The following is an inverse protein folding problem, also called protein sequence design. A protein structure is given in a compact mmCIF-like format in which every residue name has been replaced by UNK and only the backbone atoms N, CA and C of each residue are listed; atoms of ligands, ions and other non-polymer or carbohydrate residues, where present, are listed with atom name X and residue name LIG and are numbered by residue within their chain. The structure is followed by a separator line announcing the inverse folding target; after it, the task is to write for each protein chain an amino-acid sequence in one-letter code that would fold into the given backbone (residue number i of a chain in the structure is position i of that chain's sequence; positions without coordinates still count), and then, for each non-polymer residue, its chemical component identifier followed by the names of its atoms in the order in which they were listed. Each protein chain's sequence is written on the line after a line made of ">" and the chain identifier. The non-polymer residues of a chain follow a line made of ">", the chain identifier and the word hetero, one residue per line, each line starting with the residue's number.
data_IF_354174259939
#
_entry.id   IF_354174259939
#
_cell.length_a   1.000
_cell.length_b   1.000
_cell.length_c   1.000
_cell.angle_alpha   90.00
_cell.angle_beta   90.00
_cell.angle_gamma   90.00
#
_symmetry.space_group_name_H-M   'P 1'
#
loop_
_entity.id
_entity.type
_entity.pdbx_description
1 polymer ?
#
# COMPACT_ATOMS: atom_id res chain seq x y z
N UNK A 1 -12.31 5.12 12.94
CA UNK A 1 -11.98 3.21 12.15
C UNK A 1 -13.50 3.56 11.50
N UNK A 2 -14.21 3.55 12.43
CA UNK A 2 -15.74 3.27 11.98
C UNK A 2 -16.12 4.08 10.71
N UNK A 3 -16.36 5.38 10.63
CA UNK A 3 -15.94 6.27 8.90
C UNK A 3 -15.48 5.46 7.92
N UNK A 4 -14.38 5.04 7.97
CA UNK A 4 -13.48 4.10 7.10
C UNK A 4 -13.88 2.91 6.73
N UNK A 5 -14.51 2.05 7.93
CA UNK A 5 -15.22 0.70 7.75
C UNK A 5 -16.24 1.17 6.85
N UNK A 6 -16.88 1.29 6.83
CA UNK A 6 -18.71 1.61 6.57
C UNK A 6 -18.25 2.18 5.11
N UNK A 7 -17.03 3.01 4.44
CA UNK A 7 -17.24 3.55 3.43
C UNK A 7 -16.57 2.52 2.59
N UNK A 8 -15.64 1.23 3.14
CA UNK A 8 -14.72 0.39 2.38
C UNK A 8 -15.49 -0.54 2.40
N UNK A 9 -16.75 -0.97 3.16
CA UNK A 9 -17.52 -2.26 2.53
C UNK A 9 -18.62 -1.51 1.77
N UNK A 10 -19.25 0.02 1.73
CA UNK A 10 -20.07 0.27 0.80
C UNK A 10 -19.45 0.19 -1.03
N UNK A 11 -18.11 0.14 -0.76
CA UNK A 11 -17.62 -0.03 -2.62
C UNK A 11 -17.31 -0.98 -2.51
N UNK A 12 -16.93 -2.07 -1.46
CA UNK A 12 -16.87 -2.98 -1.90
C UNK A 12 -17.59 -3.90 -2.21
N UNK A 13 -19.12 -3.91 -1.47
CA UNK A 13 -20.17 -4.18 -2.49
C UNK A 13 -20.10 -4.34 -4.03
N UNK A 14 -19.97 -2.84 -4.72
CA UNK A 14 -20.21 -2.86 -5.71
C UNK A 14 -19.03 -3.47 -6.59
N UNK A 15 -17.75 -3.66 -6.06
CA UNK A 15 -16.66 -4.04 -6.37
C UNK A 15 -16.75 -5.39 -7.04
N UNK A 16 -16.91 -6.78 -5.61
CA UNK A 16 -17.08 -7.98 -5.63
C UNK A 16 -18.19 -8.04 -7.09
N UNK A 17 -18.80 -7.16 -7.35
CA UNK A 17 -20.19 -7.78 -8.03
C UNK A 17 -19.34 -7.33 -9.84
N UNK A 18 -18.59 -6.02 -9.50
CA UNK A 18 -17.92 -6.08 -11.24
C UNK A 18 -16.52 -7.12 -11.34
N UNK A 19 -16.36 -7.87 -10.26
CA UNK A 19 -15.02 -8.50 -10.20
C UNK A 19 -15.87 -10.19 -10.88
N UNK A 20 -17.29 -10.16 -10.12
CA UNK A 20 -17.67 -11.55 -10.73
C UNK A 20 -17.82 -11.23 -12.32
N UNK A 21 -18.00 -9.80 -12.52
CA UNK A 21 -18.78 -9.76 -14.53
C UNK A 21 -17.65 -9.15 -14.83
N UNK A 22 -16.10 -9.34 -14.84
CA UNK A 22 -14.93 -8.63 -15.26
C UNK A 22 -14.79 -8.37 -16.37
N UNK A 23 -15.04 -9.50 -17.70
CA UNK A 23 -15.26 -9.59 -19.02
C UNK A 23 -16.00 -8.79 -19.51
N UNK A 24 -17.21 -7.74 -18.75
CA UNK A 24 -18.19 -6.83 -19.24
C UNK A 24 -18.06 -5.08 -19.12
N UNK A 25 -16.41 -5.34 -18.47
CA UNK A 25 -16.02 -3.86 -17.85
C UNK A 25 -15.51 -3.24 -19.04
N UNK A 26 -15.56 -1.88 -18.93
CA UNK A 26 -14.76 -1.04 -19.47
C UNK A 26 -13.82 -0.36 -19.13
N UNK A 27 -12.34 -0.29 -19.87
CA UNK A 27 -11.31 -0.68 -19.15
C UNK A 27 -10.43 0.85 -20.16
N UNK A 28 -9.75 1.30 -19.43
CA UNK A 28 -8.71 2.65 -19.99
C UNK A 28 -7.10 2.20 -19.84
N UNK A 29 -6.42 2.24 -20.47
CA UNK A 29 -5.03 2.47 -20.49
C UNK A 29 -4.74 4.00 -19.31
N UNK A 30 -4.08 3.80 -18.87
CA UNK A 30 -3.46 4.87 -18.04
C UNK A 30 -1.87 5.35 -18.76
N UNK A 31 -1.55 4.25 -19.01
CA UNK A 31 0.21 3.57 -19.42
C UNK A 31 0.55 2.31 -19.75
N UNK A 32 1.91 2.25 -20.18
CA UNK A 32 1.90 0.80 -20.05
C UNK A 32 2.03 0.06 -18.80
N UNK A 33 0.61 -0.79 -18.75
CA UNK A 33 0.83 -1.74 -17.80
C UNK A 33 -0.26 -1.45 -16.63
N UNK A 34 -0.52 -0.02 -16.72
CA UNK A 34 -1.33 0.96 -16.02
C UNK A 34 -2.83 0.84 -16.63
N UNK A 35 -3.70 0.66 -15.63
CA UNK A 35 -4.81 0.61 -16.22
C UNK A 35 -6.11 1.33 -15.46
N UNK A 36 -6.99 1.68 -15.69
CA UNK A 36 -8.20 1.86 -15.63
C UNK A 36 -9.65 1.22 -15.83
N UNK A 37 -10.23 1.27 -15.16
CA UNK A 37 -11.68 0.93 -15.05
C UNK A 37 -12.18 1.58 -14.59
N UNK A 38 -13.82 1.51 -14.75
CA UNK A 38 -14.68 2.01 -14.43
C UNK A 38 -15.49 1.65 -13.17
N UNK A 39 -15.01 0.33 -12.67
CA UNK A 39 -15.07 -0.52 -11.37
C UNK A 39 -14.10 0.65 -10.09
N UNK A 40 -12.99 1.11 -10.81
CA UNK A 40 -12.00 1.92 -9.92
C UNK A 40 -12.78 3.67 -9.82
N UNK A 41 -13.49 4.24 -10.88
CA UNK A 41 -14.13 5.32 -10.69
C UNK A 41 -15.01 5.08 -9.89
N UNK A 42 -15.82 4.48 -9.75
CA UNK A 42 -17.05 4.10 -9.28
C UNK A 42 -16.96 3.85 -7.82
N UNK A 43 -15.79 3.46 -7.32
CA UNK A 43 -15.49 3.05 -6.22
C UNK A 43 -14.99 4.06 -5.34
N UNK A 44 -13.93 5.02 -6.35
CA UNK A 44 -13.59 6.06 -6.13
C UNK A 44 -14.82 6.98 -5.98
N UNK A 45 -15.66 7.26 -6.07
CA UNK A 45 -17.17 8.29 -6.19
C UNK A 45 -17.72 7.82 -4.79
N UNK A 46 -18.19 6.57 -4.53
CA UNK A 46 -18.83 5.94 -3.49
C UNK A 46 -17.86 6.54 -2.13
N UNK A 47 -16.40 6.14 -2.26
CA UNK A 47 -15.65 6.39 -1.02
C UNK A 47 -15.28 8.11 -1.16
N UNK A 48 -15.44 8.36 -2.02
CA UNK A 48 -15.93 9.98 -1.81
C UNK A 48 -16.92 10.18 -0.46
N UNK A 49 -17.98 10.39 -1.62
CA UNK A 49 -18.99 10.87 -0.90
C UNK A 49 -19.33 10.19 0.59
N UNK A 50 -19.08 9.03 0.54
CA UNK A 50 -19.01 8.59 2.14
C UNK A 50 -17.92 9.20 3.33
N UNK A 51 -16.97 9.52 2.81
CA UNK A 51 -15.58 10.06 3.88
C UNK A 51 -15.48 11.50 3.61
N UNK A 52 -16.28 12.22 2.76
CA UNK A 52 -16.77 13.54 2.60
C UNK A 52 -18.20 14.02 3.69
N UNK A 53 -19.12 13.40 3.46
CA UNK A 53 -20.43 13.06 4.33
C UNK A 53 -20.10 12.95 5.78
N UNK A 54 -19.36 11.78 6.27
CA UNK A 54 -18.88 11.56 7.36
C UNK A 54 -17.79 12.73 7.97
N UNK A 55 -17.18 13.50 7.50
CA UNK A 55 -16.34 14.46 7.59
C UNK A 55 -16.16 15.47 6.68
N UNK A 56 -16.79 16.42 6.92
CA UNK A 56 -17.01 17.72 5.91
C UNK A 56 -15.90 18.70 6.41
N UNK A 57 -15.29 18.87 5.19
CA UNK A 57 -13.98 19.59 4.94
C UNK A 57 -12.44 18.62 5.65
N UNK A 58 -12.33 17.60 5.55
CA UNK A 58 -11.26 17.49 5.66
C UNK A 58 -10.68 17.19 3.61
N UNK A 59 -9.15 17.63 3.61
CA UNK A 59 -8.52 17.10 1.92
C UNK A 59 -9.11 15.47 1.73
N UNK A 60 -8.50 15.17 0.54
CA UNK A 60 -8.74 14.10 0.07
C UNK A 60 -7.88 13.98 -1.12
N UNK A 61 -6.75 13.06 -1.10
CA UNK A 61 -5.87 12.34 -1.85
C UNK A 61 -6.17 10.88 -2.73
N UNK A 62 -6.54 11.08 -3.33
CA UNK A 62 -7.19 9.68 -4.19
C UNK A 62 -6.28 9.79 -5.10
N UNK A 63 -6.53 8.28 -5.90
CA UNK A 63 -5.18 7.38 -7.11
C UNK A 63 -6.39 8.44 -8.20
N UNK A 64 -7.20 8.34 -8.74
CA UNK A 64 -7.95 8.75 -9.56
C UNK A 64 -8.21 10.28 -9.72
N UNK A 65 -8.30 10.82 -9.23
CA UNK A 65 -8.79 12.25 -9.04
C UNK A 65 -7.56 13.01 -8.72
N UNK A 66 -6.72 12.61 -7.62
CA UNK A 66 -5.83 13.36 -7.63
C UNK A 66 -6.07 14.64 -5.76
N UNK A 67 -5.38 15.00 -5.65
CA UNK A 67 -5.90 15.97 -4.35
C UNK A 67 -7.13 17.19 -4.64
N UNK A 68 -8.05 17.14 -3.82
CA UNK A 68 -8.96 18.00 -3.25
C UNK A 68 -9.38 18.30 -1.95
N UNK A 69 -10.15 19.55 -1.99
CA UNK A 69 -10.58 20.36 -0.92
C UNK A 69 -9.70 21.29 -0.63
N UNK A 70 -9.81 22.24 0.61
CA UNK A 70 -8.55 23.25 0.85
C UNK A 70 -6.73 22.93 1.14
N UNK A 71 -6.06 23.07 1.07
CA UNK A 71 -5.01 23.07 0.73
C UNK A 71 -4.45 23.61 2.38
N UNK A 72 -5.29 24.20 3.34
CA UNK A 72 -5.23 24.52 4.27
C UNK A 72 -5.79 23.03 5.79
N UNK A 73 -5.86 21.62 4.79
CA UNK A 73 -6.57 20.73 5.28
C UNK A 73 -6.00 20.50 7.26
N UNK A 74 -6.79 20.77 7.91
CA UNK A 74 -5.92 19.68 9.33
C UNK A 74 -5.71 18.35 9.24
N UNK A 75 -6.65 17.47 8.25
CA UNK A 75 -7.34 16.12 8.24
C UNK A 75 -7.13 15.70 6.84
N UNK A 76 -6.55 14.81 6.67
CA UNK A 76 -7.07 14.28 4.84
C UNK A 76 -7.06 13.01 5.11
N UNK A 77 -8.08 13.11 4.05
CA UNK A 77 -7.65 11.14 3.15
C UNK A 77 -7.11 11.19 2.28
N UNK A 78 -6.25 9.51 2.54
CA UNK A 78 -5.69 9.41 1.48
C UNK A 78 -5.74 8.29 1.05
N UNK A 79 -6.46 7.30 -0.39
CA UNK A 79 -6.84 6.55 -0.43
C UNK A 79 -6.75 6.21 -2.31
N UNK A 80 -6.48 4.54 -2.07
CA UNK A 80 -6.84 4.25 -3.40
C UNK A 80 -7.86 3.20 -3.20
N UNK A 81 -8.81 3.45 -4.39
CA UNK A 81 -10.15 2.61 -4.58
C UNK A 81 -9.99 0.87 -5.04
N UNK A 82 -9.42 0.67 -5.42
CA UNK A 82 -8.73 -0.39 -6.42
C UNK A 82 -7.03 -1.15 -6.60
N UNK A 83 -6.29 -0.96 -5.25
CA UNK A 83 -5.06 -1.25 -5.10
C UNK A 83 -4.69 -3.08 -6.27
N UNK A 84 -4.28 -3.02 -7.17
CA UNK A 84 -4.16 -4.48 -7.52
C UNK A 84 -4.99 -4.44 -8.90
N UNK A 85 -5.70 -3.08 -10.29
CA UNK A 85 -6.78 -3.12 -10.58
C UNK A 85 -6.11 -4.11 -11.90
N UNK A 86 -5.07 -4.36 -12.15
CA UNK A 86 -4.61 -5.58 -12.88
C UNK A 86 -4.76 -6.88 -12.65
N UNK A 87 -4.73 -6.95 -11.67
CA UNK A 87 -5.18 -8.56 -10.83
C UNK A 87 -6.42 -8.39 -11.45
N UNK A 88 -7.35 -7.31 -10.36
CA UNK A 88 -8.90 -7.31 -10.61
C UNK A 88 -8.94 -8.00 -12.03
N UNK A 89 -8.73 -7.16 -13.09
CA UNK A 89 -8.91 -6.88 -14.70
C UNK A 89 -8.64 -8.46 -14.95
N UNK A 90 -7.72 -9.67 -14.57
CA UNK A 90 -7.72 -10.72 -15.03
C UNK A 90 -8.20 -11.66 -13.87
N UNK A 91 -9.31 -11.37 -13.33
CA UNK A 91 -9.79 -12.14 -12.64
C UNK A 91 -9.25 -12.56 -11.63
N UNK A 92 -8.07 -12.19 -11.00
CA UNK A 92 -7.00 -12.88 -9.83
C UNK A 92 -7.81 -11.83 -8.60
N UNK A 93 -8.16 -13.02 -7.18
CA UNK A 93 -8.58 -12.43 -6.03
C UNK A 93 -7.27 -11.85 -5.03
N UNK A 94 -6.39 -10.93 -5.43
CA UNK A 94 -5.29 -10.23 -4.61
C UNK A 94 -5.76 -8.57 -5.56
N UNK A 95 -6.36 -8.11 -4.66
CA UNK A 95 -6.78 -6.48 -4.81
C UNK A 95 -7.74 -5.93 -3.39
N UNK A 96 -7.30 -4.96 -3.23
CA UNK A 96 -8.17 -3.97 -2.22
C UNK A 96 -8.11 -2.55 -1.96
N UNK A 97 -9.04 -2.20 -1.66
CA UNK A 97 -9.36 -1.17 -0.83
C UNK A 97 -8.15 -0.45 0.40
N UNK A 98 -7.19 0.56 -0.26
CA UNK A 98 -6.79 1.80 0.66
C UNK A 98 -7.36 2.58 1.47
N UNK A 99 -7.14 2.87 2.22
CA UNK A 99 -7.80 4.05 3.36
C UNK A 99 -6.78 4.46 4.20
N UNK A 100 -6.33 5.82 4.33
CA UNK A 100 -5.11 6.38 5.56
C UNK A 100 -6.12 7.59 5.87
N UNK A 101 -5.71 8.02 7.09
CA UNK A 101 -6.26 9.02 7.70
C UNK A 101 -4.81 10.04 8.13
N UNK A 102 -4.70 11.16 7.45
CA UNK A 102 -3.32 12.21 7.80
C UNK A 102 -4.15 12.58 8.63
N UNK A 103 -3.36 13.43 9.27
CA UNK A 103 -2.67 14.51 9.86
C UNK A 103 -1.74 15.54 9.81
N UNK A 104 -2.32 16.70 9.75
CA UNK A 104 -1.31 18.23 9.54
C UNK A 104 -0.82 17.96 10.86
N UNK A 105 0.94 18.30 10.86
CA UNK A 105 1.23 18.58 12.34
C UNK A 105 1.34 20.44 12.28
N UNK A 106 1.59 20.95 13.75
CA UNK A 106 1.89 22.39 14.05
C UNK A 106 3.25 22.36 12.99
N UNK A 107 4.40 21.86 13.20
CA UNK A 107 6.25 22.50 12.53
C UNK A 107 5.43 22.20 10.87
N UNK A 108 4.30 21.96 10.15
CA UNK A 108 4.10 21.68 8.83
C UNK A 108 4.24 20.35 8.23
N UNK A 109 4.72 19.16 8.91
CA UNK A 109 4.66 17.91 8.60
C UNK A 109 3.24 17.17 8.70
N UNK A 110 3.85 16.00 8.80
CA UNK A 110 2.27 15.41 8.75
C UNK A 110 2.27 13.79 9.03
N UNK A 111 1.19 12.79 9.63
CA UNK A 111 1.27 11.52 10.36
C UNK A 111 0.35 10.95 9.81
N UNK A 112 0.24 9.72 9.84
CA UNK A 112 -0.78 8.69 9.51
C UNK A 112 -1.46 8.61 10.83
N UNK A 113 -2.76 8.87 11.12
CA UNK A 113 -3.31 8.29 12.45
C UNK A 113 -4.23 7.19 12.51
N UNK A 114 -5.22 7.06 10.79
CA UNK A 114 -5.43 5.54 10.93
C UNK A 114 -5.31 4.97 9.99
N UNK A 115 -6.02 4.11 9.79
CA UNK A 115 -5.44 3.06 8.44
C UNK A 115 -6.21 1.71 8.25
N UNK A 116 -6.80 1.30 7.04
CA UNK A 116 -7.74 0.34 6.31
C UNK A 116 -6.74 -0.05 5.11
N UNK A 117 -6.46 -1.41 4.94
CA UNK A 117 -6.61 -1.91 4.06
C UNK A 117 -7.89 -3.69 3.72
N UNK A 118 -8.57 -2.95 2.83
CA UNK A 118 -9.78 -4.33 2.93
C UNK A 118 -9.46 -4.87 1.97
N UNK A 119 -9.17 -6.69 1.56
CA UNK A 119 -9.09 -7.56 0.72
C UNK A 119 -10.90 -7.93 0.97
N UNK A 120 -12.01 -7.76 -0.19
CA UNK A 120 -13.05 -7.97 0.01
C UNK A 120 -13.61 -9.70 -0.28
N UNK A 121 -12.55 -9.92 -1.67
CA UNK A 121 -12.74 -11.30 -1.56
C UNK A 121 -12.44 -12.32 -0.63
N UNK A 122 -11.21 -12.05 0.15
CA UNK A 122 -11.54 -13.21 1.37
C UNK A 122 -12.27 -12.42 2.16
N UNK A 123 -12.56 -11.50 2.81
CA UNK A 123 -13.27 -10.95 3.61
C UNK A 123 -12.25 -10.25 4.83
N UNK A 124 -10.89 -10.14 4.44
CA UNK A 124 -9.43 -9.39 5.20
C UNK A 124 -9.60 -8.63 5.56
N UNK A 125 -10.45 -7.98 6.63
CA UNK A 125 -10.19 -6.03 6.78
C UNK A 125 -8.67 -5.62 7.89
N UNK A 126 -7.55 -5.54 7.31
CA UNK A 126 -6.51 -5.13 8.16
C UNK A 126 -6.42 -3.09 8.31
N UNK A 127 -6.29 -3.42 9.63
CA UNK A 127 -6.36 -2.08 10.17
C UNK A 127 -5.74 -1.78 11.33
N UNK A 128 -5.75 -0.35 11.46
CA UNK A 128 -4.43 0.41 12.51
C UNK A 128 -5.09 1.63 13.06
N UNK A 129 -5.00 2.24 14.19
CA UNK A 129 -4.69 3.31 15.12
C UNK A 129 -3.67 3.48 15.41
N UNK A 130 -3.06 4.48 15.57
CA UNK A 130 -1.65 5.00 16.16
C UNK A 130 -1.68 4.92 17.18
N UNK A 131 -1.05 4.22 17.65
CA UNK A 131 -0.47 3.81 18.99
C UNK A 131 -1.70 2.84 19.85
N UNK A 132 -2.32 2.30 19.27
CA UNK A 132 -3.72 1.17 19.51
C UNK A 132 -2.82 -0.14 19.27
N UNK A 133 -2.33 -0.23 18.19
CA UNK A 133 -2.25 -1.28 17.51
C UNK A 133 -2.60 -2.08 15.88
N UNK A 134 -2.19 -2.85 15.26
CA UNK A 134 -2.94 -3.21 14.15
C UNK A 134 -3.43 -4.79 14.25
N UNK A 135 -4.78 -4.60 13.84
CA UNK A 135 -5.84 -6.08 13.41
C UNK A 135 -5.92 -6.14 12.45
N UNK A 136 -5.95 -7.42 12.29
CA UNK A 136 -6.79 -8.25 10.84
C UNK A 136 -8.41 -8.92 11.69
N UNK A 137 -9.33 -8.17 10.82
CA UNK A 137 -10.84 -8.31 11.56
C UNK A 137 -10.56 -7.81 13.22
N UNK A 138 -10.79 -9.10 13.86
CA UNK A 138 -11.05 -9.06 15.49
C UNK A 138 -9.68 -9.37 15.93
N UNK A 139 -8.84 -10.06 15.21
CA UNK A 139 -7.31 -10.40 15.63
C UNK A 139 -6.31 -9.65 15.53
N UNK A 140 -5.43 -9.20 16.50
CA UNK A 140 -4.27 -8.24 17.24
C UNK A 140 -3.08 -8.95 16.21
N UNK A 141 -2.50 -8.12 15.56
CA UNK A 141 -1.47 -8.23 14.34
C UNK A 141 -0.07 -8.29 14.99
N UNK A 142 1.14 -9.03 14.26
CA UNK A 142 2.30 -8.73 14.59
C UNK A 142 3.09 -9.13 14.23
N UNK A 143 4.01 -8.53 13.42
CA UNK A 143 5.05 -8.82 12.32
C UNK A 143 5.51 -10.16 12.60
N UNK A 144 6.45 -10.50 11.82
CA UNK A 144 7.03 -12.21 12.08
C UNK A 144 8.45 -12.37 12.88
N UNK A 145 8.94 -12.76 13.80
CA UNK A 145 9.73 -12.92 14.57
C UNK A 145 10.85 -13.59 13.85
N UNK A 146 11.08 -13.49 12.73
CA UNK A 146 11.95 -14.31 11.92
C UNK A 146 13.02 -13.75 11.86
N UNK A 147 14.36 -14.40 12.06
CA UNK A 147 16.04 -13.46 12.74
C UNK A 147 16.86 -13.65 10.99
N UNK A 148 16.65 -14.42 10.91
CA UNK A 148 17.81 -15.84 9.63
C UNK A 148 16.84 -14.82 8.39
N UNK A 149 18.00 -13.73 7.39
CA UNK A 149 17.76 -13.43 6.32
C UNK A 149 17.09 -14.89 5.03
N UNK A 150 18.02 -15.96 5.67
CA UNK A 150 18.11 -17.06 4.14
C UNK A 150 16.50 -17.45 4.48
N UNK A 151 16.21 -17.98 5.37
CA UNK A 151 14.35 -18.24 5.89
C UNK A 151 13.69 -17.24 5.26
N UNK A 152 14.08 -16.00 5.12
CA UNK A 152 13.20 -14.98 5.20
C UNK A 152 12.37 -14.91 3.93
N UNK A 153 10.99 -14.79 3.73
CA UNK A 153 9.72 -14.85 2.31
C UNK A 153 9.43 -12.84 2.31
N UNK A 154 10.22 -12.73 1.26
CA UNK A 154 10.29 -11.21 0.53
C UNK A 154 8.81 -10.61 0.04
N UNK A 155 8.35 -9.62 -0.20
CA UNK A 155 7.22 -9.12 -1.27
C UNK A 155 7.93 -7.97 -1.63
N UNK A 156 7.50 -7.70 -3.81
CA UNK A 156 7.82 -6.20 -4.40
C UNK A 156 7.14 -6.25 -5.61
N UNK A 157 6.48 -5.06 -5.75
CA UNK A 157 6.84 -4.84 -7.03
C UNK A 157 7.31 -4.50 -7.88
N UNK A 158 6.89 -4.68 -9.03
CA UNK A 158 7.66 -4.16 -10.48
C UNK A 158 7.59 -2.88 -11.04
N UNK A 159 8.27 -2.17 -10.86
CA UNK A 159 8.15 -0.95 -11.64
C UNK A 159 7.80 -0.83 -13.06
N UNK A 160 6.56 -0.02 -13.34
CA UNK A 160 6.41 0.03 -14.52
C UNK A 160 6.88 0.79 -15.50
N UNK A 161 6.88 0.42 -16.96
CA UNK A 161 7.29 0.94 -17.79
C UNK A 161 7.72 2.34 -17.61
N UNK A 162 6.85 2.68 -17.57
CA UNK A 162 6.80 4.55 -16.91
C UNK A 162 7.42 4.98 -15.99
N UNK A 163 7.65 4.35 -15.31
CA UNK A 163 9.42 4.43 -14.02
C UNK A 163 10.26 4.32 -14.51
N UNK A 164 11.39 5.60 -13.96
CA UNK A 164 12.27 5.47 -14.86
C UNK A 164 12.93 4.67 -14.64
N UNK A 165 14.31 4.80 -15.83
CA UNK A 165 15.15 3.81 -15.92
C UNK A 165 16.25 3.31 -14.85
N UNK A 166 16.14 4.61 -14.06
CA UNK A 166 17.25 3.94 -12.74
C UNK A 166 16.52 3.48 -11.94
N UNK A 167 15.33 3.93 -11.56
CA UNK A 167 14.31 3.09 -10.94
C UNK A 167 14.02 1.01 -10.87
N UNK A 168 14.22 1.28 -12.50
CA UNK A 168 14.18 -0.61 -12.96
C UNK A 168 15.33 -1.22 -12.86
N UNK A 169 16.30 -0.30 -13.17
CA UNK A 169 18.32 -0.99 -12.47
C UNK A 169 18.51 -1.13 -11.11
N UNK A 170 17.70 0.08 -10.36
CA UNK A 170 17.85 -0.53 -8.98
C UNK A 170 17.21 -1.62 -8.38
N UNK A 171 15.86 -1.37 -9.13
CA UNK A 171 15.09 -2.86 -8.43
C UNK A 171 16.00 -4.17 -8.81
N UNK A 172 15.95 -4.26 -10.35
CA UNK A 172 16.77 -5.60 -10.77
C UNK A 172 18.18 -5.71 -10.15
N UNK A 173 19.11 -4.86 -9.79
CA UNK A 173 20.17 -4.92 -8.46
C UNK A 173 19.68 -5.61 -7.50
N UNK A 174 18.57 -5.14 -6.88
CA UNK A 174 18.16 -5.36 -5.29
C UNK A 174 17.76 -6.83 -5.95
N UNK A 175 16.85 -7.17 -6.71
CA UNK A 175 16.23 -8.37 -6.78
C UNK A 175 17.64 -9.71 -6.94
N UNK A 176 18.71 -9.10 -7.55
CA UNK A 176 19.80 -10.07 -7.96
C UNK A 176 20.38 -10.46 -6.50
N UNK A 177 20.51 -8.92 -5.54
CA UNK A 177 21.08 -9.38 -4.36
C UNK A 177 20.11 -10.36 -2.98
N UNK A 178 19.03 -9.92 -3.43
CA UNK A 178 17.83 -11.14 -2.71
C UNK A 178 17.67 -12.25 -3.03
N UNK A 179 17.76 -12.53 -4.44
CA UNK A 179 17.37 -14.03 -4.76
C UNK A 179 17.92 -14.73 -4.12
N UNK A 180 20.09 -15.16 -3.78
CA UNK A 180 20.76 -16.12 -3.64
C UNK A 180 20.13 -16.00 -1.94
N UNK A 181 20.17 -15.18 -1.12
CA UNK A 181 19.76 -14.89 0.39
C UNK A 181 18.76 -14.58 0.83
N UNK A 182 17.82 -15.14 0.11
CA UNK A 182 16.68 -15.66 1.32
C UNK A 182 15.73 -16.87 0.66
N UNK A 183 14.83 -17.38 1.41
CA UNK A 183 13.98 -18.43 0.94
C UNK A 183 12.69 -18.21 -0.03
N UNK A 184 12.79 -16.59 -0.85
CA UNK A 184 12.16 -16.61 -2.07
C UNK A 184 11.72 -14.77 -1.79
N UNK A 185 11.22 -14.64 -3.42
CA UNK A 185 10.74 -13.22 -3.32
C UNK A 185 8.89 -13.30 -3.85
N UNK A 186 8.15 -12.81 -3.89
CA UNK A 186 7.02 -12.88 -4.60
C UNK A 186 6.60 -11.42 -4.56
N UNK A 187 5.87 -11.65 -6.16
CA UNK A 187 5.11 -10.35 -6.53
C UNK A 187 3.36 -11.01 -6.86
N UNK A 188 2.93 -10.34 -6.04
CA UNK A 188 1.27 -10.46 -6.52
C UNK A 188 0.81 -9.39 -6.96
N UNK A 189 1.11 -7.99 -6.92
CA UNK A 189 0.95 -6.74 -7.92
C UNK A 189 -0.42 -5.96 -6.83
N UNK A 190 -0.64 -6.00 -5.43
CA UNK A 190 -1.36 -5.30 -4.79
C UNK A 190 -0.29 -4.27 -2.89
N UNK A 191 0.14 -3.34 -3.64
CA UNK A 191 1.24 -3.04 -2.75
C UNK A 191 0.67 -3.31 -1.12
N UNK A 192 -0.70 -2.67 -1.18
CA UNK A 192 -1.37 -2.16 0.16
C UNK A 192 -1.26 -3.98 0.96
N UNK A 193 -1.85 -4.57 -0.08
CA UNK A 193 -1.51 -5.91 0.84
C UNK A 193 -0.61 -6.77 1.26
N UNK A 194 0.55 -6.25 0.06
CA UNK A 194 1.89 -6.64 0.59
C UNK A 194 2.54 -6.44 1.84
N UNK A 195 1.99 -5.15 1.98
CA UNK A 195 2.29 -4.25 3.56
C UNK A 195 1.70 -5.17 4.23
N UNK A 196 0.28 -5.29 4.02
CA UNK A 196 -0.58 -5.88 5.19
C UNK A 196 -0.19 -6.97 5.68
N UNK A 197 0.32 -7.87 4.58
CA UNK A 197 0.66 -9.03 4.52
C UNK A 197 2.14 -9.17 5.88
N UNK A 198 2.81 -8.21 5.85
CA UNK A 198 4.29 -8.45 6.56
C UNK A 198 4.33 -7.99 7.86
N UNK A 199 2.66 -6.55 7.78
CA UNK A 199 2.24 -6.35 9.27
C UNK A 199 1.45 -7.64 9.89
N UNK A 200 1.01 -8.74 8.75
CA UNK A 200 0.47 -10.39 9.51
C UNK A 200 1.90 -11.42 9.51
N UNK A 201 2.90 -10.96 9.37
CA UNK A 201 3.83 -12.01 9.78
C UNK A 201 3.91 -13.07 8.37
N UNK A 202 3.23 -12.94 7.36
CA UNK A 202 2.82 -13.83 6.20
C UNK A 202 3.89 -13.54 5.20
N UNK A 203 4.34 -12.47 5.50
CA UNK A 203 5.95 -11.83 5.05
C UNK A 203 6.77 -11.29 5.59
N UNK A 204 8.23 -11.35 5.65
CA UNK A 204 9.31 -11.06 6.52
C UNK A 204 9.37 -9.69 6.14
N UNK A 205 9.37 -8.98 4.76
CA UNK A 205 9.74 -7.94 4.47
C UNK A 205 8.87 -7.40 3.08
N UNK A 206 9.23 -6.28 2.84
CA UNK A 206 8.61 -5.46 1.05
C UNK A 206 9.53 -4.75 1.09
N UNK A 207 9.43 -4.78 -0.23
CA UNK A 207 10.24 -2.99 -0.67
C UNK A 207 9.50 -3.11 -2.33
N UNK A 208 9.24 -1.69 -2.25
CA UNK A 208 9.14 -1.11 -4.19
C UNK A 208 9.53 0.33 -4.30
N UNK A 209 9.60 0.44 -5.43
CA UNK A 209 10.44 1.90 -5.91
C UNK A 209 9.59 2.35 -7.14
N UNK A 210 9.17 3.44 -6.85
CA UNK A 210 8.25 4.26 -8.21
C UNK A 210 7.12 4.33 -7.19
N UNK A 211 6.52 3.87 -6.04
CA UNK A 211 5.30 4.22 -5.37
C UNK A 211 4.71 5.39 -5.19
N UNK A 212 3.03 5.13 -5.09
CA UNK A 212 2.51 6.35 -4.87
C UNK A 212 2.17 6.26 -2.98
N UNK A 213 1.86 7.37 -2.50
CA UNK A 213 1.02 7.42 -1.27
C UNK A 213 -0.06 6.86 -1.30
N UNK A 214 -0.94 6.74 -2.25
CA UNK A 214 -2.21 5.76 -1.68
C UNK A 214 -1.88 4.60 -1.46
N UNK A 215 -0.83 3.53 -2.35
CA UNK A 215 -0.48 2.35 -2.78
C UNK A 215 -0.05 2.33 -0.73
N UNK A 216 0.37 3.05 -0.44
CA UNK A 216 1.61 2.47 0.73
C UNK A 216 1.22 3.57 2.20
N UNK A 217 -0.18 4.56 1.94
CA UNK A 217 0.13 5.18 3.64
C UNK A 217 -0.66 4.34 4.50
N UNK A 218 -1.27 3.84 4.07
CA UNK A 218 -2.26 2.81 5.46
C UNK A 218 -1.66 1.70 5.52
N UNK A 219 -0.71 0.86 4.61
CA UNK A 219 -0.07 0.05 4.84
C UNK A 219 1.60 0.14 6.18
N UNK A 220 1.93 1.27 5.58
CA UNK A 220 3.16 1.48 6.26
C UNK A 220 2.97 1.88 7.78
N UNK A 221 1.39 2.33 7.97
CA UNK A 221 1.08 2.55 9.49
C UNK A 221 0.62 1.19 10.24
N UNK A 222 -0.35 0.21 9.16
CA UNK A 222 -0.11 -1.35 9.71
C UNK A 222 1.13 -1.93 9.94
N UNK A 223 1.82 -1.69 9.17
CA UNK A 223 3.10 -2.16 9.77
C UNK A 223 4.24 -1.95 10.91
N UNK A 224 4.18 -0.67 11.13
CA UNK A 224 4.52 0.25 12.20
C UNK A 224 3.73 0.10 13.87
N UNK A 225 2.62 -0.35 13.62
CA UNK A 225 1.47 -1.26 14.73
C UNK A 225 1.25 -2.54 15.01
N UNK A 226 2.34 -2.89 13.81
CA UNK A 226 2.35 -4.06 14.17
C UNK A 226 3.41 -4.67 14.74
N UNK A 227 4.68 -3.98 15.19
CA UNK A 227 5.67 -3.96 15.99
C UNK A 227 7.03 -4.01 14.70
N UNK A 228 6.48 -3.77 13.49
CA UNK A 228 7.79 -3.66 12.04
C UNK A 228 8.32 -2.30 11.92
N UNK A 229 8.87 -2.28 11.24
CA UNK A 229 9.24 -0.67 10.75
C UNK A 229 9.22 -0.93 9.25
N UNK A 230 8.80 0.65 8.98
CA UNK A 230 8.17 0.72 7.50
C UNK A 230 8.69 2.19 6.97
N UNK A 231 9.97 2.28 6.74
CA UNK A 231 10.46 3.52 5.83
C UNK A 231 10.29 3.87 4.78
N UNK A 232 11.23 5.21 4.47
CA UNK A 232 11.67 5.50 3.02
C UNK A 232 12.73 5.13 2.55
N UNK A 233 13.42 4.82 1.47
CA UNK A 233 14.48 4.59 0.86
C UNK A 233 15.99 5.10 1.71
N UNK A 234 15.45 6.25 2.25
CA UNK A 234 16.32 6.43 3.32
C UNK A 234 16.71 6.16 4.93
N UNK A 235 15.81 5.35 5.03
CA UNK A 235 15.27 4.92 6.53
C UNK A 235 14.22 5.55 7.46
N UNK A 236 13.64 6.58 7.30
CA UNK A 236 12.82 7.90 7.72
C UNK A 236 11.42 7.33 7.17
N UNK A 237 10.64 7.81 8.36
CA UNK A 237 9.27 7.74 8.71
C UNK A 237 8.52 8.51 7.36
N UNK A 238 9.28 9.04 6.09
CA UNK A 238 8.27 9.31 5.71
C UNK A 238 7.64 8.34 4.68
N UNK A 239 6.17 9.17 3.64
CA UNK A 239 5.81 8.47 2.70
C UNK A 239 6.65 8.97 0.97
N UNK A 240 6.93 8.38 0.50
CA UNK A 240 8.28 8.72 -0.79
C UNK A 240 7.95 7.86 -1.28
N UNK A 241 8.28 8.16 -2.59
CA UNK A 241 8.25 6.87 -3.88
C UNK A 241 9.21 5.70 -3.88
N UNK A 242 9.59 5.24 -2.27
CA UNK A 242 10.09 3.98 -2.01
C UNK A 242 9.88 3.62 -1.27
N UNK A 243 9.35 2.59 -0.57
CA UNK A 243 9.09 1.67 0.72
C UNK A 243 10.14 0.44 1.01
N UNK A 244 10.63 0.30 2.23
CA UNK A 244 11.18 -0.57 2.94
C UNK A 244 10.24 -1.21 3.97
N UNK A 245 9.63 -2.18 3.90
CA UNK A 245 8.95 -2.53 5.14
C UNK A 245 9.26 -4.31 5.49
N UNK A 246 9.70 -4.40 6.96
CA UNK A 246 10.12 -5.64 7.34
C UNK A 246 10.04 -5.45 9.12
N UNK A 247 9.99 -7.07 9.44
CA UNK A 247 10.31 -6.94 10.96
C UNK A 247 11.73 -6.53 11.68
N UNK A 248 11.83 -6.11 12.76
CA UNK A 248 12.86 -4.95 13.05
C UNK A 248 14.49 -5.81 12.58
N UNK A 249 14.35 -7.17 13.15
CA UNK A 249 15.50 -7.76 12.85
C UNK A 249 16.01 -8.21 11.09
N UNK A 250 15.02 -7.80 10.33
CA UNK A 250 15.01 -7.73 8.99
C UNK A 250 15.55 -6.54 7.83
N UNK A 251 14.62 -5.60 8.60
CA UNK A 251 14.85 -4.32 8.05
C UNK A 251 16.04 -3.83 7.56
N UNK A 252 17.06 -3.63 9.14
CA UNK A 252 18.51 -2.98 8.48
C UNK A 252 19.09 -3.59 7.28
N UNK A 253 18.79 -4.49 7.38
CA UNK A 253 19.62 -5.68 5.80
C UNK A 253 18.70 -5.14 4.39
N UNK A 254 17.61 -5.41 5.05
CA UNK A 254 16.81 -5.31 3.05
C UNK A 254 16.90 -3.88 3.17
N UNK A 255 16.86 -2.66 4.04
CA UNK A 255 17.40 -1.13 3.65
C UNK A 255 18.58 -0.78 3.27
N UNK A 256 19.32 -1.24 3.41
CA UNK A 256 20.94 -1.47 3.24
C UNK A 256 21.06 -2.31 1.56
N UNK A 257 20.37 -3.65 1.06
CA UNK A 257 20.19 -3.64 -0.18
C UNK A 257 19.60 -2.92 -1.29
N UNK A 258 18.47 -2.54 -0.61
CA UNK A 258 17.63 -1.31 -1.40
C UNK A 258 18.63 -0.22 -1.73
N UNK A 259 19.25 0.29 -0.98
CA UNK A 259 20.41 1.47 -0.79
C UNK A 259 21.18 1.46 -1.97
N UNK A 260 21.84 0.39 -1.82
CA UNK A 260 22.88 -0.47 -2.49
C UNK A 260 22.37 -0.30 -4.23
N UNK A 261 21.15 -0.72 -4.38
CA UNK A 261 20.76 -0.95 -5.48
C UNK A 261 20.27 0.84 -5.87
N UNK A 262 20.09 1.84 -5.11
CA UNK A 262 19.54 2.76 -5.48
C UNK A 262 21.17 3.49 -5.73
N UNK A 263 22.40 3.68 -5.19
CA UNK A 263 23.31 4.54 -4.97
C UNK A 263 24.36 3.94 -6.50
N UNK A 264 23.79 3.05 -7.19
CA UNK A 264 24.05 2.56 -8.18
C UNK A 264 24.18 2.95 -9.45
N UNK A 265 23.13 4.07 -9.37
CA UNK A 265 22.64 4.54 -10.32
C UNK A 265 23.84 5.85 -11.12
N UNK A 266 24.86 5.83 -10.54
CA UNK A 266 25.58 6.88 -10.84
C UNK A 266 26.94 6.80 -11.25
N UNK A 267 27.12 5.57 -11.61
CA UNK A 267 28.17 4.92 -12.30
C UNK A 267 27.69 4.68 -14.03
#
# INVERSE_FOLDING_TARGET
>A
MTVMQNAANKAAKRLLRDFMEVENLQVSVKGPGDFVSQADMRAEATLREELEKARPGYGLLMEESGASGSDKWAWRWIVDPLDGTTNFLHGIPHWAISIALEKRLPDGGSEINAAIVYCPVNGEMFWAEKGVGAYLNDRRLRVSARRDFKEALFATGIPFAATSAGNRLAFARTLGALMPATAGVRRFGSAALDLAWVAAGRYDGYWEMGIKPWDIAAGMLIVREAGGYATDGEGKDNIDSVVVAANPHLHPKLLELVRDGLAAKQG
#
